data_IF_562846712648
#
_entry.id   IF_562846712648
#
_cell.length_a   1.000
_cell.length_b   1.000
_cell.length_c   1.000
_cell.angle_alpha   90.00
_cell.angle_beta   90.00
_cell.angle_gamma   90.00
#
_symmetry.space_group_name_H-M   'P 1'
#
loop_
_entity.id
_entity.type
_entity.pdbx_description
1 polymer ?
#
# COMPACT_ATOMS: atom_id res chain seq x y z
N UNK A 1 -6.93 -32.70 -8.39
CA UNK A 1 -7.29 -31.34 -8.61
C UNK A 1 -6.70 -30.65 -9.63
N UNK A 2 -7.41 -29.81 -10.43
CA UNK A 2 -6.52 -29.66 -11.87
C UNK A 2 -5.97 -28.30 -11.15
N UNK A 3 -4.98 -27.97 -11.59
CA UNK A 3 -3.60 -26.76 -11.58
C UNK A 3 -4.40 -25.43 -11.36
N UNK A 4 -5.68 -25.56 -12.00
CA UNK A 4 -6.23 -23.83 -11.86
C UNK A 4 -7.00 -23.78 -10.63
N UNK A 5 -7.42 -24.68 -9.95
CA UNK A 5 -7.97 -25.35 -8.60
C UNK A 5 -6.99 -24.61 -7.49
N UNK A 6 -5.86 -25.15 -7.59
CA UNK A 6 -4.57 -25.14 -6.94
C UNK A 6 -3.98 -23.94 -6.72
N UNK A 7 -3.96 -23.08 -7.94
CA UNK A 7 -3.73 -21.64 -7.84
C UNK A 7 -4.83 -21.07 -7.33
N UNK A 8 -5.70 -21.40 -7.36
CA UNK A 8 -7.00 -20.42 -7.25
C UNK A 8 -6.84 -20.72 -5.10
N UNK A 9 -7.01 -21.76 -4.97
CA UNK A 9 -7.01 -21.60 -3.68
C UNK A 9 -5.72 -21.34 -3.01
N UNK A 10 -4.47 -20.94 -3.08
CA UNK A 10 -3.50 -20.81 -2.85
C UNK A 10 -3.79 -18.73 -3.02
N UNK A 11 -4.52 -18.53 -4.05
CA UNK A 11 -4.54 -17.08 -3.99
C UNK A 11 -5.57 -16.51 -2.68
N UNK A 12 -6.93 -17.63 -2.57
CA UNK A 12 -7.96 -17.37 -1.44
C UNK A 12 -7.09 -17.30 -0.03
N UNK A 13 -5.85 -17.90 -0.18
CA UNK A 13 -5.50 -18.30 1.16
C UNK A 13 -4.39 -17.22 1.23
N UNK A 14 -3.66 -16.74 0.23
CA UNK A 14 -2.88 -15.32 0.57
C UNK A 14 -3.55 -14.18 0.92
N UNK A 15 -4.83 -14.04 0.10
CA UNK A 15 -5.96 -12.93 0.06
C UNK A 15 -6.42 -13.05 1.49
N UNK A 16 -6.76 -14.14 2.09
CA UNK A 16 -7.06 -14.39 3.70
C UNK A 16 -6.47 -13.86 4.69
N UNK A 17 -4.99 -14.20 4.45
CA UNK A 17 -3.89 -13.33 5.19
C UNK A 17 -3.77 -12.09 4.54
N UNK A 18 -4.02 -11.00 3.83
CA UNK A 18 -3.51 -10.20 3.57
C UNK A 18 -5.01 -8.96 4.50
N UNK A 19 -6.19 -10.01 4.06
CA UNK A 19 -7.45 -8.71 5.24
C UNK A 19 -6.81 -9.17 6.27
N UNK A 20 -6.69 -10.55 7.21
CA UNK A 20 -6.28 -10.18 8.62
C UNK A 20 -4.98 -9.29 8.94
N UNK A 21 -4.00 -9.59 8.00
CA UNK A 21 -3.05 -8.60 7.97
C UNK A 21 -3.78 -7.17 8.79
N UNK A 22 -4.73 -6.52 7.99
CA UNK A 22 -5.56 -5.56 7.80
C UNK A 22 -6.39 -4.98 9.38
N UNK A 23 -7.04 -6.46 9.62
CA UNK A 23 -7.75 -6.43 10.57
C UNK A 23 -7.30 -6.47 12.01
N UNK A 24 -5.73 -6.84 12.27
CA UNK A 24 -4.60 -6.85 13.00
C UNK A 24 -4.73 -5.65 13.21
N UNK A 25 -3.50 -4.74 12.21
CA UNK A 25 -3.73 -3.32 12.58
C UNK A 25 -5.08 -2.77 12.99
N UNK A 26 -6.03 -3.16 12.95
CA UNK A 26 -7.59 -2.89 13.44
C UNK A 26 -7.21 -2.76 14.98
N UNK A 27 -7.36 -3.65 15.54
CA UNK A 27 -7.88 -4.26 16.37
C UNK A 27 -6.91 -4.17 17.66
N UNK A 28 -5.33 -3.72 17.04
CA UNK A 28 -4.66 -3.42 17.62
C UNK A 28 -4.28 -1.57 17.73
N UNK A 29 -4.80 -0.89 17.36
CA UNK A 29 -5.31 0.58 16.89
C UNK A 29 -6.63 0.31 18.23
N UNK A 30 -7.88 -0.29 18.19
CA UNK A 30 -8.82 -0.08 18.90
C UNK A 30 -7.94 -0.69 20.57
N UNK A 31 -7.44 -1.13 20.75
CA UNK A 31 -6.84 -0.97 22.15
C UNK A 31 -5.87 0.11 22.41
N UNK A 32 -4.80 0.54 21.70
CA UNK A 32 -3.99 1.48 21.63
C UNK A 32 -4.64 2.77 21.57
N UNK A 33 -6.03 3.29 20.94
CA UNK A 33 -6.29 4.57 21.34
C UNK A 33 -7.89 4.46 21.97
N UNK A 34 -8.73 3.41 21.74
CA UNK A 34 -9.68 3.36 22.78
C UNK A 34 -9.70 2.58 23.93
N UNK A 35 -8.25 2.35 24.47
CA UNK A 35 -8.05 1.75 25.87
C UNK A 35 -8.89 -0.25 25.64
N UNK A 36 -9.10 -0.37 24.44
CA UNK A 36 -10.48 -1.66 24.65
C UNK A 36 -9.48 -3.06 24.51
N UNK A 37 -9.39 -3.59 26.08
CA UNK A 37 -8.77 -4.60 26.26
C UNK A 37 -8.93 -5.96 25.49
N UNK A 38 -10.62 -6.25 25.05
CA UNK A 38 -10.71 -7.17 23.55
C UNK A 38 -10.03 -7.04 22.76
N UNK A 39 -10.18 -5.51 22.07
CA UNK A 39 -9.24 -5.40 21.04
C UNK A 39 -7.72 -6.08 20.85
N UNK A 40 -7.12 -5.96 22.04
CA UNK A 40 -5.60 -6.72 22.37
C UNK A 40 -6.18 -8.14 22.46
N UNK A 41 -6.63 -8.99 22.54
CA UNK A 41 -7.21 -9.97 22.84
C UNK A 41 -7.38 -10.62 21.48
N UNK A 42 -8.53 -10.00 21.26
CA UNK A 42 -8.63 -10.67 19.95
C UNK A 42 -7.30 -10.46 18.63
N UNK A 43 -6.73 -9.54 18.54
CA UNK A 43 -5.25 -8.75 18.25
C UNK A 43 -4.36 -10.56 18.17
N UNK A 44 -3.95 -10.55 19.48
CA UNK A 44 -3.03 -11.55 20.04
C UNK A 44 -3.68 -13.21 19.20
N UNK A 45 -5.06 -13.47 19.16
CA UNK A 45 -5.75 -14.67 18.84
C UNK A 45 -4.98 -14.75 17.60
N UNK A 46 -5.76 -13.30 16.61
CA UNK A 46 -6.08 -13.22 15.16
C UNK A 46 -4.56 -13.63 14.52
N UNK A 47 -3.10 -12.81 15.53
CA UNK A 47 -1.97 -12.96 15.12
C UNK A 47 -1.95 -14.46 14.73
N UNK A 48 -1.98 -15.71 15.78
CA UNK A 48 -2.11 -16.78 16.39
C UNK A 48 -2.69 -17.51 15.03
N UNK A 49 -3.44 -17.22 14.79
CA UNK A 49 -4.51 -17.51 13.38
C UNK A 49 -3.72 -17.46 12.29
N UNK A 50 -3.42 -16.04 11.80
CA UNK A 50 -2.44 -15.42 10.86
C UNK A 50 -1.38 -16.56 10.79
N UNK A 51 -0.69 -16.80 11.82
CA UNK A 51 0.82 -17.68 11.98
C UNK A 51 0.42 -19.45 11.08
N UNK A 52 -0.80 -20.16 11.56
CA UNK A 52 -1.27 -20.83 10.84
C UNK A 52 -1.79 -21.06 9.53
N UNK A 53 -2.24 -19.89 8.91
CA UNK A 53 -2.69 -19.47 7.59
C UNK A 53 -1.50 -19.18 6.87
N UNK A 54 0.06 -18.47 7.70
CA UNK A 54 1.37 -18.21 6.42
C UNK A 54 1.87 -19.48 6.56
N UNK A 55 2.19 -20.41 7.70
CA UNK A 55 1.80 -22.10 7.24
C UNK A 55 2.03 -22.85 5.68
N UNK A 56 0.38 -22.53 6.16
CA UNK A 56 -0.35 -23.58 5.31
C UNK A 56 0.28 -22.76 3.22
N UNK A 57 0.05 -21.79 3.32
CA UNK A 57 0.74 -21.20 2.23
C UNK A 57 1.42 -21.29 1.61
N UNK A 58 2.96 -21.68 1.65
CA UNK A 58 4.19 -22.49 0.49
C UNK A 58 3.98 -23.99 0.18
N UNK A 59 2.64 -24.38 1.74
CA UNK A 59 2.00 -26.19 1.31
C UNK A 59 1.09 -26.05 0.24
N UNK A 60 0.49 -24.54 0.05
CA UNK A 60 -0.59 -24.65 -1.36
C UNK A 60 0.47 -24.22 -2.49
N UNK A 61 1.49 -23.60 -2.15
CA UNK A 61 2.26 -23.36 -3.50
C UNK A 61 3.02 -24.89 -4.08
N UNK A 62 3.42 -25.55 -3.05
CA UNK A 62 4.17 -26.89 -3.42
C UNK A 62 2.65 -27.43 -3.95
N UNK A 63 1.69 -27.80 -3.60
CA UNK A 63 0.70 -28.49 -4.62
C UNK A 63 0.00 -27.76 -5.20
N UNK A 64 0.25 -26.71 -5.53
CA UNK A 64 0.20 -26.12 -6.81
C UNK A 64 0.91 -26.14 -8.13
N UNK A 65 1.99 -26.14 -7.50
CA UNK A 65 3.49 -26.83 -8.28
C UNK A 65 3.77 -25.73 -9.08
N UNK A 66 3.61 -24.49 -8.03
CA UNK A 66 4.17 -23.04 -8.55
C UNK A 66 5.68 -22.90 -8.50
N UNK A 67 6.63 -22.02 -9.49
CA UNK A 67 7.37 -21.40 -9.49
C UNK A 67 8.36 -21.81 -8.10
N UNK A 68 9.66 -21.86 -8.33
CA UNK A 68 10.14 -22.39 -6.52
C UNK A 68 10.45 -21.07 -5.81
N UNK A 69 10.79 -19.94 -7.00
CA UNK A 69 10.90 -18.89 -6.42
C UNK A 69 8.96 -18.19 -5.38
N UNK A 70 8.44 -18.34 -5.81
CA UNK A 70 7.29 -18.21 -5.39
C UNK A 70 6.71 -19.02 -4.27
N UNK A 71 6.84 -20.63 -3.93
CA UNK A 71 7.28 -20.98 -2.34
C UNK A 71 8.20 -20.43 -1.79
N UNK A 72 9.77 -20.28 -1.89
CA UNK A 72 10.87 -19.64 -1.51
C UNK A 72 9.47 -18.53 -0.91
N UNK A 73 9.38 -17.06 -1.22
CA UNK A 73 8.66 -16.35 -0.85
C UNK A 73 7.39 -16.61 0.23
N UNK A 74 6.69 -17.27 -0.13
CA UNK A 74 5.24 -17.54 0.81
C UNK A 74 5.91 -18.60 2.13
N UNK A 75 7.28 -19.14 1.88
CA UNK A 75 7.96 -19.41 3.21
C UNK A 75 8.47 -18.40 4.26
N UNK A 76 9.27 -17.66 3.19
CA UNK A 76 9.77 -16.36 3.74
C UNK A 76 8.45 -15.97 4.83
N UNK A 77 7.49 -15.36 4.63
CA UNK A 77 6.31 -15.04 4.68
C UNK A 77 5.48 -15.58 6.17
N UNK A 78 6.00 -17.04 6.63
CA UNK A 78 5.59 -17.97 7.09
C UNK A 78 6.69 -17.45 8.24
N UNK A 79 7.98 -17.21 8.09
CA UNK A 79 9.01 -17.04 9.07
C UNK A 79 9.12 -15.79 9.05
N UNK A 80 8.82 -14.79 8.37
CA UNK A 80 8.38 -13.44 8.70
C UNK A 80 7.42 -13.16 9.85
N UNK A 81 6.37 -14.02 9.95
CA UNK A 81 5.04 -14.05 10.87
C UNK A 81 5.29 -14.80 11.86
N UNK A 82 6.48 -15.81 12.32
CA UNK A 82 7.20 -16.12 13.37
C UNK A 82 7.74 -15.30 14.36
N UNK A 83 8.67 -14.54 13.48
CA UNK A 83 9.32 -13.41 13.77
C UNK A 83 8.42 -12.22 14.62
N UNK A 84 7.17 -12.07 13.80
CA UNK A 84 6.17 -10.82 14.27
C UNK A 84 5.69 -11.34 15.79
N UNK A 85 5.47 -12.61 16.23
CA UNK A 85 4.99 -12.91 17.25
C UNK A 85 6.11 -12.82 18.23
N UNK A 86 7.20 -13.56 17.80
CA UNK A 86 8.53 -13.06 18.50
C UNK A 86 8.52 -11.90 19.07
N UNK A 87 8.43 -11.11 18.01
CA UNK A 87 8.96 -9.33 18.94
C UNK A 87 7.70 -8.93 19.23
N UNK A 88 6.57 -9.27 19.15
CA UNK A 88 5.07 -8.37 20.49
C UNK A 88 5.44 -9.37 21.52
N UNK A 89 6.36 -10.97 21.60
CA UNK A 89 6.58 -10.98 22.92
C UNK A 89 8.10 -10.53 24.02
N UNK A 90 8.19 -9.28 23.18
CA UNK A 90 9.60 -8.62 23.90
C UNK A 90 8.79 -7.32 24.14
N UNK A 91 7.97 -6.95 24.51
CA UNK A 91 7.28 -5.44 25.02
C UNK A 91 7.17 -5.58 26.15
N UNK A 92 7.64 -6.33 27.54
CA UNK A 92 8.01 -6.39 28.71
C UNK A 92 9.32 -6.06 28.94
N UNK A 93 10.30 -6.86 28.19
CA UNK A 93 11.77 -7.33 28.31
C UNK A 93 12.50 -6.39 27.54
N UNK A 94 12.40 -6.28 26.10
CA UNK A 94 13.31 -5.65 25.75
C UNK A 94 12.60 -4.20 24.40
N UNK A 95 12.13 -3.53 24.75
CA UNK A 95 11.29 -2.09 24.36
C UNK A 95 11.44 -2.00 22.54
N UNK A 96 12.71 -1.84 22.92
CA UNK A 96 13.72 -1.71 21.56
C UNK A 96 13.28 -2.39 20.21
N UNK A 97 13.53 -3.94 20.88
CA UNK A 97 13.29 -5.02 19.60
C UNK A 97 11.99 -5.28 19.68
N UNK A 98 11.11 -4.89 20.50
CA UNK A 98 9.23 -4.86 20.34
C UNK A 98 9.46 -3.68 19.21
N UNK A 99 9.86 -2.47 19.34
CA UNK A 99 8.98 -1.36 18.60
C UNK A 99 9.49 -1.96 16.74
N UNK A 100 10.18 -3.24 16.56
CA UNK A 100 10.47 -3.69 15.12
C UNK A 100 8.93 -4.43 14.53
N UNK A 101 8.29 -4.66 15.77
CA UNK A 101 7.10 -5.41 15.63
C UNK A 101 6.10 -4.70 14.33
N UNK A 102 5.51 -3.39 14.04
CA UNK A 102 4.76 -2.39 13.21
C UNK A 102 5.60 -2.84 11.97
N UNK A 103 6.89 -2.95 12.43
CA UNK A 103 7.77 -2.33 10.84
C UNK A 103 7.83 -3.81 10.01
N UNK A 104 7.92 -5.18 10.96
CA UNK A 104 7.88 -6.09 10.36
C UNK A 104 6.21 -6.44 9.78
N UNK A 105 5.56 -6.28 10.62
CA UNK A 105 3.87 -5.78 10.03
C UNK A 105 3.84 -5.77 8.60
N UNK A 106 4.81 -4.44 8.45
CA UNK A 106 4.46 -3.57 7.09
C UNK A 106 5.40 -4.64 6.21
N UNK A 107 6.29 -5.16 6.31
CA UNK A 107 7.19 -6.27 5.24
C UNK A 107 6.42 -7.28 5.30
N UNK A 108 5.60 -7.72 6.15
CA UNK A 108 4.60 -8.89 5.71
C UNK A 108 3.68 -8.94 4.46
N UNK A 109 2.77 -7.44 5.44
CA UNK A 109 1.68 -6.61 4.37
C UNK A 109 2.38 -6.89 2.92
N UNK A 110 3.59 -5.94 2.53
CA UNK A 110 4.07 -5.64 0.99
C UNK A 110 4.38 -7.18 0.87
N UNK A 111 5.23 -8.09 1.49
CA UNK A 111 5.37 -9.23 0.50
C UNK A 111 4.09 -10.18 0.02
N UNK A 112 3.04 -10.09 0.98
CA UNK A 112 1.33 -10.88 0.64
C UNK A 112 1.06 -10.18 -0.66
N UNK A 113 1.07 -9.00 -0.55
CA UNK A 113 0.59 -8.17 -1.70
C UNK A 113 1.27 -8.69 -3.22
N UNK A 114 2.59 -8.75 -3.24
CA UNK A 114 3.60 -9.04 -4.24
C UNK A 114 3.19 -10.69 -4.46
N UNK A 115 2.76 -11.37 -3.72
CA UNK A 115 2.52 -13.05 -3.80
C UNK A 115 1.49 -13.14 -4.60
N UNK A 116 0.05 -11.80 -4.18
CA UNK A 116 -0.85 -12.31 -4.63
C UNK A 116 -0.63 -11.90 -6.31
N UNK A 117 -0.46 -10.05 -6.70
CA UNK A 117 -0.61 -9.71 -7.87
C UNK A 117 0.86 -11.07 -8.87
N UNK A 118 1.68 -11.93 -8.03
CA UNK A 118 2.64 -12.49 -8.81
C UNK A 118 1.51 -14.09 -8.94
N UNK A 119 0.75 -14.40 -8.45
CA UNK A 119 -0.18 -15.60 -8.46
C UNK A 119 -1.49 -15.08 -9.60
N UNK A 120 -1.59 -14.06 -9.78
CA UNK A 120 -3.01 -13.48 -10.68
C UNK A 120 -2.15 -13.32 -12.25
N UNK A 121 -0.81 -12.88 -12.20
CA UNK A 121 -0.03 -12.61 -13.54
C UNK A 121 0.36 -14.32 -13.77
N UNK A 122 0.30 -15.14 -12.82
CA UNK A 122 0.62 -16.83 -13.30
C UNK A 122 -1.14 -16.99 -14.14
N UNK A 123 -2.07 -16.32 -13.49
CA UNK A 123 -3.25 -17.48 -14.19
C UNK A 123 -3.28 -16.50 -15.79
N UNK A 124 -2.94 -15.55 -15.85
CA UNK A 124 -3.40 -14.36 -17.17
C UNK A 124 -2.29 -15.19 -18.21
N UNK A 125 -0.69 -15.98 -17.60
CA UNK A 125 -0.02 -16.45 -18.82
C UNK A 125 -0.54 -17.78 -19.48
N UNK A 126 -1.66 -18.55 -19.14
CA UNK A 126 -2.06 -20.05 -19.37
C UNK A 126 -2.93 -19.41 -20.69
N UNK A 127 -3.46 -18.57 -21.16
CA UNK A 127 -4.31 -18.21 -22.14
C UNK A 127 -3.93 -17.72 -23.27
N UNK A 128 -2.48 -17.13 -23.80
CA UNK A 128 -2.25 -16.69 -24.55
C UNK A 128 -1.72 -17.47 -25.94
N UNK A 129 -0.87 -18.59 -25.41
CA UNK A 129 -0.24 -19.54 -26.20
C UNK A 129 -1.59 -20.15 -27.60
N UNK A 130 -2.21 -20.35 -27.30
CA UNK A 130 -3.24 -20.78 -28.06
C UNK A 130 -3.96 -20.15 -28.82
N UNK A 131 -3.85 -18.49 -28.13
CA UNK A 131 -4.73 -17.72 -29.14
C UNK A 131 -3.72 -16.59 -30.07
N UNK A 132 -2.52 -16.86 -29.61
CA UNK A 132 -1.29 -15.85 -30.11
C UNK A 132 -0.67 -17.14 -31.44
N UNK A 133 -0.92 -18.19 -31.31
CA UNK A 133 -0.48 -19.45 -32.38
C UNK A 133 -1.64 -19.13 -33.71
N UNK A 134 -2.82 -18.36 -33.03
CA UNK A 134 -3.49 -18.19 -34.07
C UNK A 134 -3.70 -16.61 -34.92
N UNK A 135 -2.90 -15.91 -34.02
CA UNK A 135 -2.97 -14.32 -34.52
C UNK A 135 -1.47 -14.26 -35.36
N UNK A 136 -0.67 -14.68 -34.63
CA UNK A 136 0.78 -14.90 -35.15
C UNK A 136 1.18 -14.47 -36.68
N UNK A 137 -0.08 -15.33 -37.57
CA UNK A 137 -0.14 -15.81 -38.92
C UNK A 137 -0.59 -14.68 -39.65
N UNK A 138 -0.85 -13.51 -38.75
CA UNK A 138 -1.65 -12.30 -39.78
C UNK A 138 -1.61 -11.00 -39.73
N UNK A 139 -0.43 -10.48 -39.23
CA UNK A 139 0.01 -9.23 -39.47
C UNK A 139 1.58 -9.00 -39.41
N UNK A 140 1.81 -7.51 -40.39
CA UNK A 140 2.62 -7.37 -40.52
C UNK A 140 3.85 -5.94 -39.34
N UNK A 141 4.60 -6.54 -39.21
CA UNK A 141 5.59 -5.94 -37.98
C UNK A 141 5.65 -4.75 -38.58
N UNK A 142 4.79 -3.44 -37.48
CA UNK A 142 4.85 -2.03 -37.33
C UNK A 142 6.51 -1.79 -36.57
N UNK A 143 7.23 -1.56 -36.92
CA UNK A 143 8.64 -1.62 -36.84
C UNK A 143 8.86 -0.56 -35.48
N UNK A 144 8.07 0.97 -35.55
CA UNK A 144 8.41 2.10 -35.10
C UNK A 144 7.81 2.94 -33.96
N UNK A 145 6.54 2.33 -33.63
CA UNK A 145 5.61 3.12 -32.82
C UNK A 145 5.64 2.54 -31.17
N UNK A 146 6.18 2.01 -30.93
CA UNK A 146 6.17 1.27 -29.61
C UNK A 146 6.32 2.07 -28.24
N UNK A 147 7.09 2.75 -27.95
CA UNK A 147 7.90 2.67 -26.69
C UNK A 147 8.00 4.43 -26.08
N UNK A 148 6.94 5.52 -26.56
CA UNK A 148 6.56 6.45 -26.04
C UNK A 148 5.36 6.30 -24.44
N UNK A 149 5.39 6.41 -23.24
CA UNK A 149 4.97 6.57 -22.18
C UNK A 149 3.67 8.02 -22.39
N UNK A 150 2.73 7.68 -22.54
CA UNK A 150 1.76 8.66 -22.64
C UNK A 150 1.88 10.07 -21.75
N UNK A 151 1.59 11.31 -22.18
CA UNK A 151 2.03 12.30 -20.95
C UNK A 151 1.06 12.22 -19.97
N UNK A 152 -0.22 11.64 -20.41
CA UNK A 152 -0.81 11.22 -18.64
C UNK A 152 -0.27 10.51 -17.99
N UNK A 153 0.37 9.07 -18.06
CA UNK A 153 0.96 8.65 -17.53
C UNK A 153 2.75 8.91 -16.40
N UNK A 154 3.41 10.01 -17.56
CA UNK A 154 4.31 10.53 -16.81
C UNK A 154 3.74 11.86 -16.04
N UNK A 155 2.61 12.42 -16.21
CA UNK A 155 2.22 13.99 -15.18
C UNK A 155 1.56 12.93 -13.69
N UNK A 156 1.07 11.64 -14.14
CA UNK A 156 0.21 10.78 -12.99
C UNK A 156 1.65 10.50 -11.82
N UNK A 157 2.67 10.07 -12.72
CA UNK A 157 4.09 9.31 -12.24
C UNK A 157 4.55 11.08 -11.20
N UNK A 158 4.69 12.06 -12.18
CA UNK A 158 5.42 13.36 -11.25
C UNK A 158 4.61 13.74 -9.79
N UNK A 159 3.33 13.36 -10.24
CA UNK A 159 2.35 13.84 -8.77
C UNK A 159 2.85 13.06 -7.82
N UNK A 160 2.86 11.45 -7.76
CA UNK A 160 3.04 10.38 -6.92
C UNK A 160 4.48 10.93 -6.33
N UNK A 161 5.31 11.39 -7.20
CA UNK A 161 6.86 11.23 -6.73
C UNK A 161 7.03 13.17 -5.80
N UNK A 162 6.29 13.87 -6.72
CA UNK A 162 6.33 15.24 -5.78
C UNK A 162 5.01 15.21 -4.31
N UNK A 163 4.28 14.21 -4.05
CA UNK A 163 3.44 13.46 -2.79
C UNK A 163 4.66 12.83 -1.99
N UNK A 164 5.47 12.07 -2.24
CA UNK A 164 6.76 11.39 -1.20
C UNK A 164 7.01 12.47 -0.89
N UNK A 165 7.74 13.40 -1.91
CA UNK A 165 8.79 14.74 -1.16
C UNK A 165 7.89 15.55 -0.85
N UNK A 166 6.52 15.89 -0.77
CA UNK A 166 6.10 16.41 0.23
C UNK A 166 5.69 15.84 1.64
N UNK A 167 5.32 14.64 1.57
CA UNK A 167 5.70 13.36 2.60
C UNK A 167 6.61 13.84 3.85
N UNK A 168 7.93 13.79 3.03
CA UNK A 168 9.08 13.80 3.29
C UNK A 168 9.87 15.13 4.33
N UNK A 169 8.75 16.45 3.66
CA UNK A 169 8.73 17.61 4.29
C UNK A 169 7.70 18.11 4.90
N UNK A 170 6.20 17.17 5.19
CA UNK A 170 5.83 17.08 6.34
C UNK A 170 6.20 16.44 7.38
N UNK A 171 7.20 15.47 7.18
CA UNK A 171 8.00 14.64 8.05
C UNK A 171 8.84 15.68 9.15
N UNK A 172 9.73 16.09 8.19
CA UNK A 172 10.85 16.97 8.59
C UNK A 172 10.33 18.04 9.42
N UNK A 173 9.18 18.49 8.86
CA UNK A 173 9.03 19.49 10.01
C UNK A 173 8.22 19.08 11.21
N UNK A 174 7.40 18.57 11.34
CA UNK A 174 6.90 17.15 12.52
C UNK A 174 8.13 16.75 13.59
N UNK A 175 9.21 17.03 13.16
CA UNK A 175 10.29 16.30 13.84
C UNK A 175 10.91 17.88 13.95
N UNK A 176 10.97 18.52 13.61
CA UNK A 176 11.90 20.11 14.12
C UNK A 176 10.55 21.00 14.91
N UNK A 177 9.13 20.57 15.04
CA UNK A 177 8.43 21.49 15.94
C UNK A 177 7.95 20.43 17.30
N UNK A 178 8.74 19.39 17.40
CA UNK A 178 8.68 18.57 18.50
C UNK A 178 8.63 19.09 19.62
N UNK A 179 8.76 19.94 20.16
CA UNK A 179 8.54 21.00 21.27
C UNK A 179 6.97 21.16 21.07
N UNK A 180 6.59 21.46 20.52
CA UNK A 180 5.34 22.09 19.89
C UNK A 180 3.70 20.91 20.33
N UNK A 181 4.45 19.66 19.53
CA UNK A 181 3.90 18.36 20.23
C UNK A 181 3.61 18.22 21.66
N UNK A 182 4.77 18.26 22.46
CA UNK A 182 5.03 17.83 23.83
C UNK A 182 4.18 18.91 24.72
N UNK A 183 4.56 20.06 24.21
CA UNK A 183 3.22 21.40 24.79
C UNK A 183 1.71 20.68 24.04
N UNK A 184 0.84 20.73 23.69
CA UNK A 184 0.00 20.08 22.82
C UNK A 184 -0.61 18.61 24.12
N UNK A 185 0.18 17.69 23.64
CA UNK A 185 0.03 16.94 24.74
C UNK A 185 -0.35 17.09 26.11
N UNK A 186 0.93 18.10 26.56
CA UNK A 186 1.06 18.48 27.82
C UNK A 186 -0.70 18.86 28.49
N UNK A 187 -0.82 20.10 27.35
CA UNK A 187 -2.30 20.88 27.41
C UNK A 187 -3.33 20.13 26.97
N UNK A 188 -3.61 18.85 26.75
CA UNK A 188 -4.34 18.31 26.71
C UNK A 188 -4.70 17.08 27.74
N UNK A 189 -3.49 16.71 28.38
CA UNK A 189 -3.36 15.67 29.52
C UNK A 189 -2.50 16.72 30.70
N UNK A 190 -3.17 17.56 31.40
CA UNK A 190 -2.54 18.30 32.71
C UNK A 190 -2.74 17.15 33.67
N UNK A 191 -3.13 16.35 34.07
CA UNK A 191 -2.57 15.54 34.48
C UNK A 191 -1.44 14.31 34.61
N UNK A 192 -0.40 14.47 33.25
CA UNK A 192 -0.13 13.55 32.82
C UNK A 192 1.59 13.94 33.64
N UNK A 193 2.12 12.79 34.05
CA UNK A 193 3.40 12.91 34.22
C UNK A 193 4.16 13.26 33.18
N UNK A 194 5.57 13.66 33.36
CA UNK A 194 6.60 14.00 32.20
C UNK A 194 6.82 12.45 31.00
N UNK A 195 6.86 11.80 31.94
CA UNK A 195 7.34 10.13 31.33
C UNK A 195 6.18 9.99 30.77
N UNK A 196 4.75 9.54 30.85
CA UNK A 196 3.83 9.70 30.20
C UNK A 196 3.58 10.43 29.15
N UNK A 197 3.77 11.88 28.94
CA UNK A 197 4.07 12.78 27.74
C UNK A 197 4.90 12.50 26.73
N UNK A 198 6.24 12.07 27.44
CA UNK A 198 7.56 11.98 26.40
C UNK A 198 6.83 10.51 25.72
N UNK A 199 6.28 9.45 26.53
CA UNK A 199 5.73 8.23 25.95
C UNK A 199 4.60 8.09 25.12
N UNK A 200 3.77 9.10 24.78
CA UNK A 200 2.84 9.90 24.22
C UNK A 200 3.52 10.54 22.54
N UNK A 201 4.53 11.38 22.77
CA UNK A 201 4.71 12.49 21.91
C UNK A 201 5.87 10.86 21.27
N UNK A 202 6.69 10.05 21.76
CA UNK A 202 7.12 9.05 21.24
C UNK A 202 6.77 8.35 20.00
N UNK A 203 5.08 7.73 20.71
CA UNK A 203 4.25 6.99 19.78
C UNK A 203 3.35 7.85 18.96
N UNK A 204 3.50 8.99 19.07
CA UNK A 204 2.81 10.04 17.99
C UNK A 204 3.66 10.20 16.79
N UNK A 205 5.16 10.23 17.56
CA UNK A 205 5.84 10.47 16.38
C UNK A 205 6.42 9.39 15.39
N UNK A 206 6.64 8.07 15.87
CA UNK A 206 6.60 7.01 15.20
C UNK A 206 5.40 6.43 14.64
N UNK A 207 4.49 6.49 15.11
CA UNK A 207 3.14 6.60 14.15
C UNK A 207 3.43 7.48 12.81
N UNK A 208 3.43 8.89 12.93
CA UNK A 208 3.37 9.80 11.63
C UNK A 208 4.62 9.33 11.30
N UNK A 209 5.23 9.13 11.55
CA UNK A 209 7.16 8.65 10.69
C UNK A 209 6.72 7.36 9.84
N UNK A 210 6.18 6.27 10.50
CA UNK A 210 5.79 5.43 10.21
C UNK A 210 4.51 5.67 9.18
N UNK A 211 3.96 6.03 9.16
CA UNK A 211 2.66 6.37 8.01
C UNK A 211 3.45 6.58 7.03
N UNK A 212 3.91 8.27 7.07
CA UNK A 212 4.51 9.14 5.32
C UNK A 212 5.84 7.95 5.28
N UNK A 213 6.98 7.44 5.79
CA UNK A 213 7.68 6.42 4.98
C UNK A 213 6.76 5.75 4.54
N UNK A 214 5.98 4.87 4.56
CA UNK A 214 5.08 3.81 4.41
C UNK A 214 4.25 4.27 3.06
N UNK A 215 3.84 4.87 2.95
CA UNK A 215 3.52 5.25 2.28
C UNK A 215 3.97 6.59 1.03
N UNK A 216 4.85 7.47 1.54
CA UNK A 216 5.86 7.78 0.76
C UNK A 216 6.62 7.12 -0.24
N UNK A 217 6.96 5.50 0.35
CA UNK A 217 7.55 4.83 -0.24
C UNK A 217 6.89 4.21 -1.41
N UNK A 218 5.34 3.68 -1.01
CA UNK A 218 4.81 2.95 -1.39
C UNK A 218 4.24 3.85 -2.89
N UNK A 219 3.76 5.08 -2.69
CA UNK A 219 3.74 6.07 -3.82
C UNK A 219 4.94 6.25 -4.38
N UNK A 220 6.11 6.33 -4.07
CA UNK A 220 6.88 6.26 -4.73
C UNK A 220 7.36 4.85 -6.17
N UNK A 221 7.34 3.63 -5.69
CA UNK A 221 7.33 2.62 -6.08
C UNK A 221 6.08 2.60 -6.75
N UNK A 222 4.96 2.79 -6.87
CA UNK A 222 3.65 2.79 -7.36
C UNK A 222 4.06 3.59 -8.80
N UNK A 223 4.47 5.20 -8.61
CA UNK A 223 4.86 5.57 -9.74
C UNK A 223 5.59 5.69 -10.63
N UNK A 224 6.99 4.80 -10.46
CA UNK A 224 7.65 3.96 -11.56
C UNK A 224 6.87 2.53 -12.34
N UNK A 225 6.12 1.67 -11.13
CA UNK A 225 5.38 0.75 -11.76
C UNK A 225 4.43 1.05 -12.68
N UNK A 226 3.45 2.13 -12.89
CA UNK A 226 2.67 2.88 -13.58
C UNK A 226 3.27 3.28 -15.11
N UNK A 227 4.38 3.08 -15.04
CA UNK A 227 5.37 3.26 -16.49
C UNK A 227 5.00 2.00 -17.27
N UNK A 228 4.65 0.89 -16.92
CA UNK A 228 4.60 -0.42 -17.07
C UNK A 228 3.29 -0.29 -17.80
N UNK A 229 2.19 0.22 -17.39
CA UNK A 229 1.06 0.63 -18.47
C UNK A 229 0.41 -1.09 -18.13
N UNK A 230 0.37 -1.64 -16.75
CA UNK A 230 -0.41 -2.44 -16.35
C UNK A 230 -1.18 -2.27 -16.09
N UNK A 231 -2.54 -2.80 -16.40
CA UNK A 231 -3.69 -2.45 -15.52
C UNK A 231 -3.87 -2.87 -14.21
N UNK A 232 -3.50 -4.11 -13.27
CA UNK A 232 -3.29 -3.96 -12.48
C UNK A 232 -2.44 -3.31 -11.17
N UNK A 233 -1.72 -2.45 -11.62
CA UNK A 233 -0.92 -1.08 -11.57
C UNK A 233 -1.69 -0.42 -11.48
N UNK A 234 -2.53 0.40 -12.00
CA UNK A 234 -3.28 1.31 -11.87
C UNK A 234 -4.42 1.43 -10.69
N UNK A 235 -5.00 -0.12 -10.83
CA UNK A 235 -5.84 -0.78 -9.78
C UNK A 235 -5.29 -0.38 -8.74
N UNK A 236 -4.27 -0.99 -8.34
CA UNK A 236 -3.22 -0.83 -6.64
C UNK A 236 -2.79 0.85 -7.06
N UNK A 237 -2.43 1.42 -7.85
CA UNK A 237 -2.39 2.40 -7.03
C UNK A 237 -3.98 3.46 -7.01
N UNK A 238 -4.89 3.04 -7.07
CA UNK A 238 -5.95 3.60 -7.03
C UNK A 238 -6.42 3.11 -5.69
N UNK A 239 -6.06 2.27 -5.01
CA UNK A 239 -6.20 1.85 -3.31
C UNK A 239 -5.21 2.19 -2.48
N UNK A 240 -4.12 2.60 -3.32
CA UNK A 240 -3.15 3.11 -2.15
C UNK A 240 -3.43 4.51 -1.94
N UNK A 241 -4.35 4.95 -2.86
CA UNK A 241 -4.67 6.77 -3.27
C UNK A 241 -5.48 6.54 -2.04
N UNK A 242 -6.72 5.91 -2.16
CA UNK A 242 -7.86 5.87 -1.36
C UNK A 242 -7.76 5.64 0.15
N UNK A 243 -6.44 4.57 0.54
CA UNK A 243 -6.20 4.63 1.71
C UNK A 243 -5.63 5.98 2.16
N UNK A 244 -4.63 6.52 1.52
CA UNK A 244 -4.21 7.69 2.01
C UNK A 244 -5.20 8.60 2.22
N UNK A 245 -6.33 8.53 1.20
CA UNK A 245 -7.51 9.56 1.38
C UNK A 245 -8.40 9.12 2.25
N UNK A 246 -8.47 8.09 2.91
CA UNK A 246 -8.98 7.92 4.04
C UNK A 246 -8.06 8.09 5.33
N UNK A 247 -6.53 7.73 5.39
CA UNK A 247 -6.21 8.07 6.20
C UNK A 247 -5.83 9.80 6.60
N UNK A 248 -5.95 10.45 5.54
CA UNK A 248 -6.46 12.07 6.03
C UNK A 248 -7.99 12.36 6.43
N UNK A 249 -8.77 11.76 5.75
CA UNK A 249 -10.40 11.95 5.97
C UNK A 249 -10.13 11.58 7.74
N UNK A 250 -9.46 10.38 8.50
CA UNK A 250 -9.89 9.65 9.30
C UNK A 250 -9.60 10.45 10.81
N UNK A 251 -8.60 11.08 10.09
CA UNK A 251 -7.94 12.14 11.50
C UNK A 251 -9.14 13.46 11.22
N UNK A 252 -9.62 13.89 10.33
CA UNK A 252 -10.82 14.76 10.08
C UNK A 252 -12.44 14.59 11.24
N UNK A 253 -12.31 13.14 11.03
CA UNK A 253 -13.49 12.80 11.19
C UNK A 253 -13.76 12.34 12.84
N UNK A 254 -12.17 11.83 13.29
CA UNK A 254 -12.18 11.48 14.81
C UNK A 254 -12.65 12.53 15.60
N UNK A 255 -13.57 11.85 16.22
CA UNK A 255 -13.96 13.17 17.42
C UNK A 255 -12.75 13.76 18.69
N UNK A 256 -11.45 13.23 18.38
CA UNK A 256 -10.66 13.15 18.93
C UNK A 256 -9.93 14.98 19.04
N UNK A 257 -10.74 15.98 19.84
CA UNK A 257 -10.11 17.34 19.85
C UNK A 257 -9.29 18.04 19.37
N UNK A 258 -8.41 16.99 18.17
CA UNK A 258 -6.29 17.51 17.79
C UNK A 258 -6.90 18.48 16.72
N UNK A 259 -7.84 18.98 16.22
CA UNK A 259 -7.98 20.33 15.55
C UNK A 259 -8.03 21.95 16.69
N UNK A 260 -8.50 21.06 17.38
CA UNK A 260 -8.61 22.41 18.92
C UNK A 260 -6.99 22.66 19.38
N UNK A 261 -6.06 21.88 18.97
CA UNK A 261 -4.92 21.97 19.16
C UNK A 261 -3.92 23.40 18.69
N UNK A 262 -3.85 23.20 17.70
CA UNK A 262 -3.43 24.35 17.31
C UNK A 262 -4.29 25.62 17.19
N UNK A 263 -2.95 26.34 16.95
CA UNK A 263 -3.49 27.97 17.14
C UNK A 263 -4.37 28.60 15.77
N UNK A 264 -5.08 29.17 15.76
CA UNK A 264 -6.27 29.19 14.50
C UNK A 264 -6.05 29.17 13.19
N UNK A 265 -4.47 30.08 12.98
CA UNK A 265 -3.92 30.19 12.03
C UNK A 265 -3.43 29.00 11.96
N UNK A 266 -2.45 28.00 12.38
CA UNK A 266 -1.84 27.02 11.90
C UNK A 266 -2.95 25.53 11.82
N UNK A 267 -4.46 25.90 12.23
CA UNK A 267 -5.37 24.80 11.77
C UNK A 267 -5.52 24.67 10.10
N UNK A 268 -5.55 26.72 9.94
CA UNK A 268 -6.36 26.41 8.20
C UNK A 268 -5.01 26.00 7.41
N UNK A 269 -3.75 26.72 8.07
CA UNK A 269 -2.32 25.05 7.00
C UNK A 269 -2.17 24.05 7.12
N UNK A 270 -2.77 23.61 8.25
CA UNK A 270 -2.28 22.21 8.30
C UNK A 270 -3.67 21.50 7.47
N UNK A 271 -5.03 22.11 7.33
CA UNK A 271 -6.19 21.82 6.60
C UNK A 271 -5.95 21.91 5.18
N UNK A 272 -5.44 23.24 5.06
CA UNK A 272 -5.08 23.56 3.24
C UNK A 272 -3.77 22.48 2.62
N UNK A 273 -2.79 22.01 3.58
CA UNK A 273 -2.14 21.18 3.03
C UNK A 273 -2.98 19.73 2.69
N UNK A 274 -3.59 19.48 3.76
CA UNK A 274 -4.21 18.32 3.67
C UNK A 274 -5.25 18.11 2.45
N UNK A 275 -5.92 19.31 2.31
CA UNK A 275 -7.17 19.40 1.35
C UNK A 275 -5.77 19.16 -0.33
N UNK A 276 -4.95 19.51 -0.26
CA UNK A 276 -4.28 19.83 -1.43
C UNK A 276 -3.56 18.45 -1.52
N UNK A 277 -2.97 17.94 -0.56
CA UNK A 277 -2.64 16.19 -0.58
C UNK A 277 -4.00 15.13 -1.46
N UNK A 278 -4.65 15.36 -0.91
CA UNK A 278 -5.95 14.38 -1.50
C UNK A 278 -6.12 15.50 -3.20
N UNK A 279 -6.47 16.50 -3.03
CA UNK A 279 -6.68 16.89 -4.36
C UNK A 279 -5.63 16.38 -5.60
N UNK A 280 -4.36 16.30 -5.10
CA UNK A 280 -3.38 15.77 -6.00
C UNK A 280 -3.26 14.56 -6.09
N UNK A 281 -3.31 13.42 -5.19
CA UNK A 281 -3.47 12.05 -5.18
C UNK A 281 -4.82 12.34 -6.41
N UNK A 282 -6.10 12.42 -6.04
CA UNK A 282 -7.06 11.94 -7.04
C UNK A 282 -6.93 12.66 -8.24
N UNK A 283 -6.01 13.62 -8.23
CA UNK A 283 -5.86 13.88 -10.07
C UNK A 283 -4.77 13.13 -10.54
N UNK A 284 -4.10 12.44 -9.52
CA UNK A 284 -2.82 11.45 -10.42
C UNK A 284 -3.66 9.93 -10.36
N UNK A 285 -4.69 9.51 -9.44
CA UNK A 285 -5.88 8.58 -10.08
C UNK A 285 -6.56 9.13 -11.20
N UNK A 286 -7.17 9.39 -10.69
CA UNK A 286 -8.24 10.42 -12.45
C UNK A 286 -7.13 10.80 -13.91
N UNK A 287 -5.90 10.82 -13.73
CA UNK A 287 -5.23 10.66 -15.21
C UNK A 287 -4.91 9.48 -15.78
N UNK A 288 -4.49 8.54 -14.66
CA UNK A 288 -4.41 6.87 -15.14
C UNK A 288 -5.53 6.32 -15.81
N UNK A 289 -6.82 6.87 -15.24
CA UNK A 289 -7.82 6.13 -16.11
C UNK A 289 -8.51 6.93 -17.19
N UNK A 290 -8.29 8.26 -17.69
CA UNK A 290 -8.54 9.07 -18.95
C UNK A 290 -8.53 8.29 -20.08
N UNK A 291 -9.60 8.12 -21.06
CA UNK A 291 -9.34 7.11 -21.85
C UNK A 291 -8.21 7.49 -23.04
N UNK A 292 -7.45 6.32 -23.37
CA UNK A 292 -6.51 7.06 -24.35
C UNK A 292 -7.18 7.82 -25.42
N UNK A 293 -7.14 8.57 -26.04
CA UNK A 293 -7.61 9.24 -27.62
C UNK A 293 -7.12 8.26 -28.53
N UNK A 294 -7.62 7.79 -28.94
CA UNK A 294 -7.31 6.58 -29.98
C UNK A 294 -6.59 8.06 -31.05
N UNK A 295 -5.48 8.04 -31.25
CA UNK A 295 -4.70 8.85 -31.79
C UNK A 295 -5.59 8.44 -33.16
N UNK A 296 -6.13 8.69 -34.06
CA UNK A 296 -6.86 8.42 -35.09
C UNK A 296 -6.39 8.82 -36.27
N UNK A 297 -5.46 7.49 -36.49
CA UNK A 297 -4.78 7.00 -37.53
C UNK A 297 -5.40 8.10 -38.88
N UNK A 298 -4.17 9.09 -39.14
CA UNK A 298 -4.91 9.73 -40.68
C UNK A 298 -4.73 8.79 -41.40
N UNK A 299 -6.18 8.54 -41.57
CA UNK A 299 -6.91 8.03 -42.63
C UNK A 299 -6.15 8.04 -43.64
N UNK A 300 -5.14 7.29 -44.48
CA UNK A 300 -4.62 7.32 -45.52
C UNK A 300 -5.76 7.25 -46.54
N UNK A 301 -6.55 8.36 -47.00
CA UNK A 301 -7.39 8.71 -47.75
C UNK A 301 -6.84 8.91 -49.14
N UNK A 302 -5.93 8.15 -49.82
CA UNK A 302 -4.92 8.59 -50.68
C UNK A 302 -4.81 7.37 -51.31
N UNK A 303 -5.33 6.70 -52.15
CA UNK A 303 -4.36 5.92 -53.60
C UNK A 303 -4.94 4.93 -53.94
N UNK A 304 -5.91 4.40 -54.22
CA UNK A 304 -6.22 3.85 -55.96
C UNK A 304 -6.18 4.52 -57.20
N UNK A 305 -5.67 4.43 -57.55
CA UNK A 305 -5.98 5.17 -59.38
C UNK A 305 -6.62 4.17 -59.54
N UNK A 306 -7.43 4.72 -60.64
CA UNK A 306 -8.04 3.36 -61.86
C UNK A 306 -6.99 2.82 -62.18
N UNK A 307 -7.63 1.76 -62.31
CA UNK A 307 -6.93 0.81 -63.61
C UNK A 307 -8.11 0.03 -64.45
N UNK A 308 -8.17 0.58 -65.77
CA UNK A 308 -9.08 -0.08 -66.90
C UNK A 308 -8.45 -1.53 -66.93
#
# INVERSE_FOLDING_TARGET
MTHSRMLLFYLMLAGLILLGILIEGFLIGTSLFAGTIWGRTTHSALGLLLLLLTLLLPLAALLARLPGKMTIWSAVLFVLTLLQVALAGFTRSVPFLAALHPSNAMLLFGLNVILIIQGWQMRGKKRPETEQAQTANALPDDGGARNRVPLEINLGTGGYLLYTLISVGVLTLFLLNRNDVVNAVKTLNPGFSQREIDGSVYSIQVIVVGAHIFFGTCTACLAFLIRTGKNWVRIASSVVAGLVVLEICYEWLSPTDVPAILAPNQRIYAVFVQILMILMILSCVALQWLPRRATSSPLISGVFPDLL
#
